data_IF_934275084635
#
_entry.id   IF_934275084635
#
_cell.length_a   1.000
_cell.length_b   1.000
_cell.length_c   1.000
_cell.angle_alpha   90.00
_cell.angle_beta   90.00
_cell.angle_gamma   90.00
#
_symmetry.space_group_name_H-M   'P 1'
#
loop_
_entity.id
_entity.type
_entity.pdbx_description
1 polymer ?
#
# COMPACT_ATOMS: atom_id res chain seq x y z
N UNK A 1 -12.69 -3.57 -24.04
CA UNK A 1 -11.87 -2.06 -23.59
C UNK A 1 -12.22 -2.27 -21.58
N UNK A 2 -11.08 -1.93 -21.41
CA UNK A 2 -10.96 -1.84 -19.77
C UNK A 2 -10.10 -0.45 -19.30
N UNK A 3 -10.73 -0.12 -18.08
CA UNK A 3 -10.46 0.68 -17.52
C UNK A 3 -8.98 0.23 -16.22
N UNK A 4 -8.65 1.08 -15.50
CA UNK A 4 -7.35 0.82 -14.41
C UNK A 4 -7.66 1.37 -13.32
N UNK A 5 -7.16 1.23 -12.61
CA UNK A 5 -7.30 1.69 -11.15
C UNK A 5 -6.18 2.51 -10.49
N UNK A 6 -6.64 3.94 -10.07
CA UNK A 6 -5.44 4.77 -9.58
C UNK A 6 -4.59 4.20 -8.90
N UNK A 7 -3.01 4.15 -9.73
CA UNK A 7 -1.36 3.94 -9.36
C UNK A 7 -1.64 4.47 -8.23
N UNK A 8 -0.65 4.00 -6.62
CA UNK A 8 -0.65 4.87 -5.64
C UNK A 8 -1.64 4.92 -5.09
N UNK A 9 -2.90 4.24 -5.23
CA UNK A 9 -3.98 4.43 -3.96
C UNK A 9 -4.58 2.87 -3.55
N UNK A 10 -4.40 1.97 -4.71
CA UNK A 10 -5.57 0.18 -4.72
C UNK A 10 -4.64 0.02 -3.83
N UNK A 11 -2.89 -0.21 -4.48
CA UNK A 11 -2.25 -1.00 -4.34
C UNK A 11 -1.63 -0.71 -2.50
N UNK A 12 -1.94 0.37 -1.95
CA UNK A 12 -1.65 1.19 -0.32
C UNK A 12 -2.97 -0.08 0.27
N UNK A 13 -3.91 0.19 -0.08
CA UNK A 13 -5.21 -0.14 0.38
C UNK A 13 -5.07 -1.85 0.70
N UNK A 14 -4.62 -2.51 -0.27
CA UNK A 14 -4.09 -4.40 -0.49
C UNK A 14 -3.04 -4.26 0.45
N UNK A 15 -1.93 -3.58 0.72
CA UNK A 15 -0.75 -4.06 1.30
C UNK A 15 -1.05 -3.58 3.24
N UNK A 16 -2.27 -2.69 3.43
CA UNK A 16 -2.55 -2.37 5.00
C UNK A 16 -3.50 -3.61 4.85
N UNK A 17 -4.02 -3.99 4.10
CA UNK A 17 -5.02 -5.07 4.71
C UNK A 17 -4.12 -6.37 4.95
N UNK A 18 -3.02 -7.07 4.24
CA UNK A 18 -1.79 -7.82 4.66
C UNK A 18 -1.26 -7.80 5.92
N UNK A 19 -0.40 -6.56 6.25
CA UNK A 19 -0.95 -6.34 7.30
C UNK A 19 -1.82 -6.71 8.28
N UNK A 20 -2.68 -5.99 8.47
CA UNK A 20 -3.76 -6.40 9.29
C UNK A 20 -4.44 -7.44 9.41
N UNK A 21 -4.67 -8.24 8.45
CA UNK A 21 -5.20 -9.70 8.76
C UNK A 21 -4.54 -10.68 8.35
N UNK A 22 -2.95 -10.61 8.11
CA UNK A 22 -2.21 -11.70 7.19
C UNK A 22 -0.98 -11.99 8.18
N UNK A 23 -0.39 -10.47 8.91
CA UNK A 23 0.97 -10.29 8.73
C UNK A 23 2.13 -10.82 8.36
N UNK A 24 1.69 -10.06 6.38
CA UNK A 24 2.71 -10.47 5.53
C UNK A 24 3.35 -9.20 5.35
N UNK A 25 4.75 -9.62 5.52
CA UNK A 25 5.93 -8.63 5.73
C UNK A 25 6.46 -8.09 4.18
N UNK A 26 5.64 -8.96 3.24
CA UNK A 26 6.45 -8.58 1.53
C UNK A 26 6.66 -7.49 1.00
N UNK A 27 7.39 -7.05 0.26
CA UNK A 27 7.64 -5.46 -0.94
C UNK A 27 6.72 -6.14 -2.20
N UNK A 28 5.19 -6.01 -2.21
CA UNK A 28 5.24 -6.48 -3.32
C UNK A 28 4.81 -5.42 -4.40
N UNK A 29 5.55 -5.46 -5.46
CA UNK A 29 5.26 -4.87 -6.69
C UNK A 29 4.38 -4.95 -7.53
N UNK A 30 3.03 -4.35 -8.09
CA UNK A 30 2.25 -4.52 -8.49
C UNK A 30 1.99 -3.89 -10.00
N UNK A 31 1.70 -4.98 -10.78
CA UNK A 31 1.34 -4.05 -12.34
C UNK A 31 -0.08 -3.70 -12.09
N UNK A 32 -0.02 -3.43 -13.22
CA UNK A 32 -1.56 -2.62 -13.61
C UNK A 32 -2.75 -3.18 -13.03
N UNK A 33 -3.65 -2.95 -12.16
CA UNK A 33 -5.01 -3.02 -12.26
C UNK A 33 -5.78 -3.28 -13.27
N UNK A 34 -6.87 -3.97 -14.04
CA UNK A 34 -7.38 -3.99 -15.01
C UNK A 34 -8.80 -4.30 -14.28
N UNK A 35 -9.55 -3.38 -15.16
CA UNK A 35 -10.91 -3.07 -15.13
C UNK A 35 -11.87 -3.85 -15.81
N UNK A 36 -12.93 -4.51 -16.01
CA UNK A 36 -13.47 -4.80 -17.30
C UNK A 36 -14.57 -3.47 -17.43
N UNK A 37 -14.87 -2.91 -18.85
CA UNK A 37 -16.21 -2.35 -18.56
C UNK A 37 -16.86 -2.93 -19.54
N UNK A 38 -16.77 -3.77 -19.77
CA UNK A 38 -17.80 -5.12 -20.45
C UNK A 38 -17.38 -6.72 -19.85
N UNK A 39 -18.70 -7.09 -18.84
CA UNK A 39 -18.44 -8.11 -17.92
C UNK A 39 -18.82 -9.48 -19.11
N UNK A 40 -19.36 -9.47 -19.95
CA UNK A 40 -19.57 -10.40 -20.96
C UNK A 40 -18.26 -10.88 -21.30
N UNK A 41 -17.20 -10.08 -21.69
CA UNK A 41 -16.30 -10.35 -21.84
C UNK A 41 -14.88 -11.01 -21.53
N UNK A 42 -15.33 -10.40 -20.34
CA UNK A 42 -13.63 -10.57 -19.02
C UNK A 42 -13.80 -11.48 -18.23
N UNK A 43 -13.28 -12.47 -17.80
CA UNK A 43 -13.53 -13.35 -17.09
C UNK A 43 -13.69 -13.04 -15.95
N UNK A 44 -13.15 -12.29 -15.34
CA UNK A 44 -13.03 -10.96 -13.80
C UNK A 44 -13.33 -9.92 -14.40
N UNK A 45 -14.46 -9.39 -13.36
CA UNK A 45 -14.47 -7.77 -13.14
C UNK A 45 -13.12 -7.11 -12.92
N UNK A 46 -12.26 -7.69 -11.85
CA UNK A 46 -10.90 -6.89 -11.88
C UNK A 46 -10.28 -7.91 -11.79
N UNK A 47 -8.91 -7.88 -12.32
CA UNK A 47 -7.69 -8.72 -12.33
C UNK A 47 -6.32 -7.41 -11.73
N UNK A 48 -5.37 -8.15 -11.02
CA UNK A 48 -4.38 -7.41 -10.22
C UNK A 48 -3.26 -9.13 -10.45
N UNK A 49 -2.10 -8.57 -10.69
CA UNK A 49 -0.78 -9.39 -10.32
C UNK A 49 0.05 -8.35 -9.69
N UNK A 50 1.18 -8.90 -8.70
CA UNK A 50 2.48 -7.95 -8.27
C UNK A 50 3.57 -9.09 -7.76
N UNK A 51 4.79 -8.87 -7.80
CA UNK A 51 5.74 -9.73 -7.37
C UNK A 51 6.25 -9.23 -6.23
N UNK A 52 6.76 -10.10 -5.08
CA UNK A 52 7.35 -9.59 -3.97
C UNK A 52 8.89 -9.09 -4.40
N UNK A 53 9.61 -7.98 -4.36
CA UNK A 53 10.95 -7.75 -4.66
C UNK A 53 11.84 -8.02 -3.72
N UNK A 54 12.04 -8.94 -2.72
CA UNK A 54 12.85 -9.53 -2.00
C UNK A 54 12.61 -11.02 -2.34
N UNK A 55 11.45 -11.66 -1.64
CA UNK A 55 11.19 -13.10 -1.55
C UNK A 55 10.31 -14.28 -3.16
N UNK A 56 10.42 -12.53 -4.20
CA UNK A 56 9.98 -13.03 -5.43
C UNK A 56 8.97 -13.30 -5.43
N UNK A 57 8.04 -13.86 -4.30
CA UNK A 57 6.36 -14.25 -4.09
C UNK A 57 5.22 -13.90 -5.05
N UNK A 58 4.60 -14.21 -5.78
CA UNK A 58 4.05 -13.94 -6.76
C UNK A 58 2.34 -13.68 -5.91
N UNK A 59 1.86 -12.57 -5.86
CA UNK A 59 0.54 -12.80 -6.11
C UNK A 59 -0.19 -12.45 -6.77
N UNK A 60 -1.82 -12.35 -6.81
CA UNK A 60 -2.57 -12.82 -7.89
C UNK A 60 -3.90 -12.28 -7.19
N UNK A 61 -4.95 -11.75 -7.49
CA UNK A 61 -5.92 -10.82 -7.29
C UNK A 61 -7.23 -10.67 -7.65
N UNK A 62 -8.07 -11.21 -7.79
CA UNK A 62 -9.80 -10.68 -9.02
C UNK A 62 -10.89 -10.57 -7.81
N UNK A 63 -12.19 -10.28 -8.71
CA UNK A 63 -13.07 -10.21 -8.37
C UNK A 63 -13.84 -10.57 -9.86
N UNK A 64 -15.16 -11.99 -9.54
CA UNK A 64 -15.67 -11.93 -10.77
C UNK A 64 -16.44 -10.87 -11.00
N UNK A 65 -17.52 -10.67 -9.61
CA UNK A 65 -18.68 -9.53 -10.12
C UNK A 65 -18.19 -8.51 -9.88
N UNK A 66 -18.93 -7.16 -10.42
CA UNK A 66 -19.04 -5.99 -10.30
C UNK A 66 -19.55 -5.97 -8.82
N UNK A 67 -19.45 -5.24 -7.98
CA UNK A 67 -20.28 -5.07 -6.28
C UNK A 67 -21.12 -4.19 -6.74
N UNK A 68 -22.78 -4.97 -6.06
CA UNK A 68 -23.91 -3.87 -6.25
C UNK A 68 -24.08 -2.37 -5.51
N UNK A 69 -24.54 -1.14 -6.14
CA UNK A 69 -24.28 -0.11 -5.72
C UNK A 69 -24.51 -0.39 -4.14
N UNK A 70 -23.56 0.45 -3.54
CA UNK A 70 -23.22 0.71 -2.03
C UNK A 70 -22.86 -0.18 -1.04
N UNK A 71 -22.40 -1.50 -2.45
CA UNK A 71 -22.00 -2.59 -1.21
C UNK A 71 -20.48 -3.15 -1.47
N UNK A 72 -19.48 -3.29 -0.57
CA UNK A 72 -17.90 -3.41 -0.71
C UNK A 72 -17.78 -3.94 -1.98
N UNK A 73 -16.72 -3.63 -2.79
CA UNK A 73 -15.50 -4.58 -3.32
C UNK A 73 -15.33 -6.25 -2.82
N UNK A 74 -15.72 -7.35 -2.91
CA UNK A 74 -14.84 -8.54 -2.70
C UNK A 74 -13.90 -9.04 -3.65
N UNK A 75 -12.64 -8.80 -2.82
CA UNK A 75 -11.19 -9.18 -3.64
C UNK A 75 -11.10 -10.90 -3.33
N UNK A 76 -10.77 -11.89 -4.19
CA UNK A 76 -9.89 -13.14 -3.90
C UNK A 76 -8.44 -13.06 -4.22
N UNK A 77 -7.38 -13.05 -3.28
CA UNK A 77 -5.96 -12.86 -3.30
C UNK A 77 -5.38 -13.93 -3.13
N UNK A 78 -4.53 -14.38 -3.92
CA UNK A 78 -4.04 -15.80 -3.74
C UNK A 78 -2.25 -15.22 -3.85
N UNK A 79 -1.46 -15.93 -2.93
CA UNK A 79 0.05 -15.74 -2.71
C UNK A 79 0.86 -16.94 -2.83
N UNK A 80 1.51 -17.04 -3.85
CA UNK A 80 2.61 -18.27 -4.18
C UNK A 80 3.88 -17.72 -4.14
N UNK A 81 4.40 -19.02 -3.67
CA UNK A 81 6.46 -18.91 -3.22
C UNK A 81 6.60 -17.88 -2.11
N UNK A 82 5.67 -17.91 -0.94
CA UNK A 82 5.90 -16.77 -0.20
C UNK A 82 7.45 -17.52 0.94
N UNK A 83 8.22 -16.85 0.82
CA UNK A 83 9.04 -17.40 2.09
C UNK A 83 9.18 -16.50 3.57
N UNK A 84 8.62 -17.54 4.55
CA UNK A 84 8.54 -16.91 5.60
C UNK A 84 9.65 -16.73 6.52
N UNK A 85 10.61 -17.25 5.83
CA UNK A 85 11.62 -17.15 6.79
C UNK A 85 12.83 -15.78 5.81
N UNK A 86 12.68 -15.48 4.86
CA UNK A 86 13.01 -14.48 4.01
C UNK A 86 13.11 -13.17 4.68
N UNK A 87 14.54 -12.79 5.21
CA UNK A 87 14.66 -11.12 5.48
C UNK A 87 14.00 -9.54 4.35
N UNK A 88 12.75 -9.21 4.75
CA UNK A 88 12.28 -8.80 3.56
C UNK A 88 13.09 -6.90 3.74
N UNK A 89 14.13 -6.61 3.32
CA UNK A 89 15.26 -5.40 3.83
C UNK A 89 14.32 -4.18 2.58
N UNK A 90 13.78 -4.91 2.04
CA UNK A 90 13.18 -3.68 1.14
C UNK A 90 11.64 -2.89 1.82
N UNK A 91 11.33 -1.69 1.73
CA UNK A 91 10.77 -0.78 2.35
C UNK A 91 9.62 -0.25 0.71
N UNK A 92 8.42 -0.36 1.06
CA UNK A 92 7.29 0.32 0.46
C UNK A 92 7.47 1.60 -0.03
N UNK A 93 7.40 2.57 -1.01
CA UNK A 93 7.40 4.05 -0.81
C UNK A 93 6.20 4.65 -0.34
N UNK A 94 6.19 5.48 0.75
CA UNK A 94 5.20 6.34 0.97
C UNK A 94 4.61 7.41 0.23
N UNK A 95 3.35 6.80 -0.47
CA UNK A 95 2.83 7.48 -1.51
C UNK A 95 1.70 7.85 -2.13
N UNK A 96 1.17 8.63 -2.45
CA UNK A 96 -0.04 8.82 -2.99
C UNK A 96 -1.11 9.53 -1.61
N UNK A 97 -2.20 8.93 -1.93
CA UNK A 97 -3.48 9.32 -0.58
C UNK A 97 -2.53 8.70 0.84
N UNK A 98 -1.84 7.76 0.85
CA UNK A 98 -1.08 7.33 2.35
C UNK A 98 -0.27 8.41 2.43
N UNK A 99 0.25 8.60 1.72
CA UNK A 99 1.65 10.08 1.75
C UNK A 99 0.70 11.10 2.93
N UNK A 100 -0.23 11.52 2.10
CA UNK A 100 -0.93 12.45 2.99
C UNK A 100 -2.04 12.05 4.03
N UNK A 101 -2.62 10.71 4.17
CA UNK A 101 -2.81 10.02 5.82
C UNK A 101 -2.27 10.63 6.55
N UNK A 102 -0.52 9.70 6.02
CA UNK A 102 0.71 9.36 7.50
C UNK A 102 1.07 10.48 8.03
N UNK A 103 0.68 11.74 6.46
CA UNK A 103 1.25 13.27 6.60
C UNK A 103 0.42 13.44 7.99
N UNK A 104 -1.14 13.96 7.82
CA UNK A 104 -1.35 14.70 8.89
C UNK A 104 -1.72 13.72 10.25
N UNK A 105 -1.80 12.10 10.13
CA UNK A 105 -1.28 11.98 11.59
C UNK A 105 -0.18 12.26 12.01
N UNK A 106 1.06 11.89 11.45
CA UNK A 106 2.15 12.78 12.28
C UNK A 106 2.39 13.92 12.33
N UNK A 107 1.36 15.28 12.33
CA UNK A 107 1.27 16.51 12.26
C UNK A 107 0.89 16.85 13.85
N UNK A 108 0.06 16.10 14.40
CA UNK A 108 -0.23 15.52 15.66
C UNK A 108 0.40 14.54 16.50
N UNK A 109 1.27 13.72 16.03
CA UNK A 109 2.23 12.27 16.40
C UNK A 109 3.90 12.83 16.03
N UNK A 110 4.30 11.61 16.51
CA UNK A 110 5.88 11.21 16.40
C UNK A 110 6.05 10.36 15.98
N UNK A 111 7.02 10.12 14.55
CA UNK A 111 7.29 8.91 13.97
C UNK A 111 7.61 8.09 14.65
N UNK A 112 8.07 7.71 16.14
CA UNK A 112 8.68 6.69 16.67
C UNK A 112 6.93 5.84 17.03
N UNK A 113 6.00 6.89 17.81
CA UNK A 113 4.60 6.49 18.19
C UNK A 113 4.10 6.16 17.00
N UNK A 114 3.76 6.68 15.97
CA UNK A 114 3.02 5.87 14.67
C UNK A 114 3.87 4.78 14.21
N UNK A 115 4.90 4.75 14.39
CA UNK A 115 5.40 2.99 13.99
C UNK A 115 4.51 2.30 14.85
N UNK A 116 5.31 2.45 16.10
CA UNK A 116 4.25 1.91 17.03
C UNK A 116 2.72 1.03 17.43
N UNK A 117 2.01 1.93 16.85
CA UNK A 117 0.45 2.60 16.34
C UNK A 117 0.30 1.45 15.24
N UNK A 118 0.90 1.49 14.34
CA UNK A 118 1.03 0.98 12.79
C UNK A 118 1.41 -0.95 12.85
N UNK A 119 1.67 -1.25 13.94
CA UNK A 119 2.45 -2.83 14.40
C UNK A 119 1.83 -3.19 15.64
N UNK A 120 0.70 -2.35 16.70
CA UNK A 120 -0.25 -2.64 17.31
C UNK A 120 -0.93 -4.33 17.31
N UNK A 121 -1.25 -4.76 16.38
CA UNK A 121 -2.06 -5.97 15.73
C UNK A 121 -1.11 -7.11 16.00
N UNK A 122 0.30 -6.91 16.19
CA UNK A 122 0.93 -8.07 15.26
C UNK A 122 1.84 -8.42 17.15
N UNK A 123 1.84 -9.45 16.66
CA UNK A 123 2.67 -10.25 17.87
C UNK A 123 4.03 -10.62 17.57
N UNK A 124 5.11 -10.53 18.90
CA UNK A 124 6.11 -10.10 19.29
C UNK A 124 6.85 -11.68 18.36
N UNK A 125 7.52 -10.76 17.51
CA UNK A 125 8.59 -12.13 17.03
C UNK A 125 8.47 -12.10 15.31
N UNK A 126 7.01 -11.20 15.08
CA UNK A 126 6.88 -10.98 13.78
C UNK A 126 7.63 -9.97 12.90
N UNK A 127 7.76 -10.61 11.57
CA UNK A 127 8.55 -9.61 10.74
C UNK A 127 7.74 -8.56 10.66
N UNK A 128 8.47 -6.62 10.68
CA UNK A 128 8.00 -5.56 10.59
C UNK A 128 7.61 -5.62 9.14
N UNK A 129 6.43 -5.58 8.70
CA UNK A 129 6.16 -5.13 7.63
C UNK A 129 6.59 -4.34 6.12
N UNK A 130 6.96 -4.37 4.83
CA UNK A 130 7.66 -3.58 4.23
C UNK A 130 7.01 -2.33 4.36
N UNK A 131 5.50 -1.68 4.77
CA UNK A 131 4.71 -0.73 4.86
C UNK A 131 4.95 0.12 5.98
N UNK A 132 5.66 -0.71 7.09
CA UNK A 132 6.28 0.25 8.04
C UNK A 132 7.58 0.96 7.90
N UNK A 133 7.24 2.04 7.64
CA UNK A 133 7.87 3.52 7.13
C UNK A 133 9.28 3.61 8.23
N UNK A 134 10.96 3.70 7.53
CA UNK A 134 11.32 4.27 8.38
C UNK A 134 11.22 5.62 9.06
N UNK A 135 11.88 5.99 9.91
CA UNK A 135 11.62 7.34 11.13
C UNK A 135 11.96 8.57 9.93
N UNK A 136 13.37 8.51 8.58
CA UNK A 136 13.80 9.38 8.23
C UNK A 136 12.62 9.93 7.23
N UNK A 137 11.80 8.78 6.48
CA UNK A 137 10.37 8.81 5.44
C UNK A 137 9.86 9.74 6.09
N UNK A 138 9.43 9.28 7.41
CA UNK A 138 8.15 9.32 8.26
C UNK A 138 8.62 11.25 8.46
N UNK A 139 9.65 11.46 9.15
CA UNK A 139 9.98 12.73 9.57
C UNK A 139 10.40 13.66 8.27
N UNK A 140 10.48 13.53 6.93
CA UNK A 140 10.20 14.22 5.89
C UNK A 140 8.54 14.02 5.40
N UNK A 141 8.46 13.05 5.54
CA UNK A 141 6.56 13.27 5.68
C UNK A 141 5.74 13.92 6.13
N UNK A 142 6.30 14.53 7.47
CA UNK A 142 5.58 15.76 8.33
C UNK A 142 6.36 16.59 8.36
N UNK A 143 7.46 16.92 8.16
CA UNK A 143 7.72 17.94 7.70
C UNK A 143 6.89 19.15 6.32
N UNK A 144 6.78 17.87 5.00
CA UNK A 144 6.13 17.70 4.06
C UNK A 144 4.46 18.36 4.09
N UNK A 145 4.06 17.84 5.13
CA UNK A 145 2.69 18.19 5.50
C UNK A 145 2.88 19.32 5.99
N UNK A 146 3.36 19.91 7.48
CA UNK A 146 3.65 21.15 7.83
C UNK A 146 3.93 22.30 7.16
N UNK A 147 4.77 21.98 5.72
CA UNK A 147 5.40 23.04 4.90
C UNK A 147 3.90 23.34 3.99
N UNK A 148 2.92 22.46 3.55
CA UNK A 148 1.94 23.34 3.04
C UNK A 148 0.80 23.70 3.98
N UNK A 149 0.59 23.30 4.83
CA UNK A 149 -0.41 23.84 6.21
C UNK A 149 -0.20 25.57 6.24
N UNK A 150 1.95 25.87 6.27
CA UNK A 150 2.42 26.53 6.62
C UNK A 150 2.61 27.61 5.26
N UNK A 151 1.70 27.30 4.00
CA UNK A 151 2.51 27.68 2.95
C UNK A 151 3.51 27.73 2.49
N UNK A 152 4.52 27.14 3.27
CA UNK A 152 5.79 27.43 2.31
C UNK A 152 6.14 26.70 1.02
N UNK A 153 5.91 27.29 0.05
CA UNK A 153 6.34 26.98 -1.36
C UNK A 153 8.27 26.98 -1.59
N UNK A 154 8.82 25.71 -1.58
CA UNK A 154 10.19 26.43 -2.06
C UNK A 154 10.28 26.64 -3.04
N UNK A 155 10.62 27.99 -3.33
CA UNK A 155 11.13 28.77 -4.63
C UNK A 155 12.26 27.82 -5.10
N UNK A 156 11.92 27.10 -6.03
CA UNK A 156 13.54 26.82 -6.64
C UNK A 156 14.39 27.61 -7.40
N UNK A 157 14.80 28.17 -7.40
CA UNK A 157 15.49 29.09 -8.22
C UNK A 157 16.93 28.03 -9.13
N UNK A 158 15.92 27.96 -10.46
CA UNK A 158 16.79 26.73 -11.02
C UNK A 158 18.14 27.67 -11.63
N UNK A 159 19.16 27.46 -11.68
CA UNK A 159 20.68 28.19 -11.89
C UNK A 159 20.93 27.04 -13.08
#
# INVERSE_FOLDING_TARGET
MYTVLKQGVWTNIINDWFIKSCSISCNIIYKRCRVANDVNKAKHFIDFSGKCKDCLAVVVGWAEKRPDEGKPLVVKIMIEGMDMLHEHTSKRPLNGAKRQEVGMQLSHDSASNWRRQAVTSMTFGEKIPSNIYKNTVLWKCKQSEKDKILGITLIFNTV
#
